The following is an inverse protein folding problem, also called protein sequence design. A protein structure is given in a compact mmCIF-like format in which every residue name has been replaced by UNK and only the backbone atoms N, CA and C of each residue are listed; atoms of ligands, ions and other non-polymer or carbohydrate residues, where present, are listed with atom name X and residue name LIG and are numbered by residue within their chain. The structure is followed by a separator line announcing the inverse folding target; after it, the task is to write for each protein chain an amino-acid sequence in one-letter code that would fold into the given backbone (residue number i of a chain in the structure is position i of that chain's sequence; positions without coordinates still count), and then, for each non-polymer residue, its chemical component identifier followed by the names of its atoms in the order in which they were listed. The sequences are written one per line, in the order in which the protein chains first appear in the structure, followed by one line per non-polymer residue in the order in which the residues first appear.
data_IF_251469101266
#
_entry.id   IF_251469101266
#
_cell.length_a   1.000
_cell.length_b   1.000
_cell.length_c   1.000
_cell.angle_alpha   90.00
_cell.angle_beta   90.00
_cell.angle_gamma   90.00
#
_symmetry.space_group_name_H-M   'P 1'
#
loop_
_entity.id
_entity.type
_entity.pdbx_description
1 polymer ?
#
# COMPACT_ATOMS: atom_id res chain seq x y z
N UNK A 1 -7.50 6.83 -12.32
CA UNK A 1 -7.55 6.58 -13.94
C UNK A 1 -8.05 8.22 -14.07
N UNK A 2 -7.41 8.45 -15.27
CA UNK A 2 -7.45 9.53 -15.44
C UNK A 2 -7.82 9.80 -17.14
N UNK A 3 -9.40 10.78 -17.40
CA UNK A 3 -9.51 10.90 -19.20
C UNK A 3 -8.74 12.30 -19.55
N UNK A 4 -7.90 12.60 -20.43
CA UNK A 4 -6.99 12.89 -21.15
C UNK A 4 -7.41 13.86 -22.16
N UNK A 5 -8.01 14.95 -22.59
CA UNK A 5 -8.31 15.52 -23.90
C UNK A 5 -7.18 16.02 -24.22
N UNK A 6 -6.69 15.17 -25.39
CA UNK A 6 -5.78 15.30 -26.40
C UNK A 6 -5.52 16.67 -26.96
N UNK A 7 -7.20 16.44 -27.29
CA UNK A 7 -7.37 17.76 -28.62
C UNK A 7 -7.95 19.29 -28.22
N UNK A 8 -7.38 19.35 -26.85
CA UNK A 8 -7.86 20.81 -26.22
C UNK A 8 -7.06 22.24 -27.01
N UNK A 9 -5.93 21.48 -27.45
CA UNK A 9 -4.74 22.52 -27.96
C UNK A 9 -4.88 22.46 -29.28
N UNK A 10 -5.33 21.75 -30.07
CA UNK A 10 -5.50 21.74 -31.59
C UNK A 10 -6.74 22.41 -31.95
N UNK A 11 -6.27 23.15 -33.15
CA UNK A 11 -7.29 24.13 -34.30
C UNK A 11 -7.83 22.84 -35.17
N UNK A 12 -8.65 21.77 -34.96
CA UNK A 12 -9.34 20.97 -36.00
C UNK A 12 -10.43 21.58 -36.11
N UNK A 13 -11.07 21.81 -37.57
CA UNK A 13 -12.12 22.65 -37.80
C UNK A 13 -12.95 21.36 -38.12
N UNK A 14 -12.72 20.39 -38.96
CA UNK A 14 -13.35 19.42 -39.19
C UNK A 14 -13.24 17.58 -38.40
N UNK A 15 -14.44 16.87 -37.72
CA UNK A 15 -14.22 16.23 -36.74
C UNK A 15 -14.53 14.51 -37.71
N UNK A 16 -14.96 14.87 -38.23
CA UNK A 16 -16.08 13.89 -39.06
C UNK A 16 -15.13 12.45 -39.33
N UNK A 17 -13.45 13.06 -39.73
CA UNK A 17 -12.66 12.03 -40.15
C UNK A 17 -11.13 11.83 -38.81
N UNK A 18 -11.77 12.33 -38.11
CA UNK A 18 -10.50 12.18 -37.00
C UNK A 18 -10.55 10.89 -36.19
N UNK A 19 -9.02 10.78 -36.10
CA UNK A 19 -8.97 9.28 -35.29
C UNK A 19 -8.22 9.35 -34.18
N UNK A 20 -7.70 8.79 -33.44
CA UNK A 20 -6.92 8.97 -32.75
C UNK A 20 -6.00 7.40 -32.49
N UNK A 21 -4.73 7.40 -32.33
CA UNK A 21 -4.27 5.96 -32.58
C UNK A 21 -3.17 6.14 -31.22
N UNK A 22 -2.52 5.27 -30.53
CA UNK A 22 -1.71 4.76 -29.35
C UNK A 22 0.10 4.31 -30.25
N UNK A 23 0.74 4.97 -30.28
CA UNK A 23 1.94 4.71 -30.85
C UNK A 23 2.70 4.11 -30.33
N UNK A 24 3.13 5.01 -29.26
CA UNK A 24 4.10 3.95 -28.12
C UNK A 24 3.42 4.33 -26.66
N UNK A 25 2.68 2.19 -26.11
CA UNK A 25 2.38 2.11 -24.86
C UNK A 25 2.86 2.82 -23.43
N UNK A 26 2.24 3.07 -22.62
CA UNK A 26 2.95 3.51 -21.33
C UNK A 26 3.46 2.23 -20.81
N UNK A 27 4.65 2.56 -19.68
CA UNK A 27 5.26 1.31 -18.94
C UNK A 27 4.23 0.86 -17.29
N UNK A 28 4.00 2.22 -17.10
CA UNK A 28 3.12 2.20 -15.36
C UNK A 28 1.59 2.12 -15.23
N UNK A 29 1.48 2.18 -17.06
CA UNK A 29 -0.32 2.08 -17.09
C UNK A 29 -0.71 1.03 -18.01
N UNK A 30 -1.99 1.62 -18.37
CA UNK A 30 -2.36 1.19 -20.02
C UNK A 30 -3.16 2.79 -20.27
N UNK A 31 -3.28 2.81 -21.61
CA UNK A 31 -4.39 3.89 -22.80
C UNK A 31 -5.33 2.85 -23.21
N UNK A 32 -6.85 3.76 -23.18
CA UNK A 32 -7.49 3.31 -23.95
C UNK A 32 -7.66 4.78 -24.67
N UNK A 33 -7.94 4.68 -25.89
CA UNK A 33 -8.80 5.64 -26.98
C UNK A 33 -10.50 5.71 -26.25
N UNK A 34 -11.61 6.77 -26.35
CA UNK A 34 -12.73 6.13 -26.04
C UNK A 34 -13.30 7.58 -26.26
N UNK A 35 -14.26 8.10 -26.91
CA UNK A 35 -14.70 9.42 -27.18
C UNK A 35 -14.06 10.38 -28.03
N UNK A 36 -12.73 10.18 -28.70
CA UNK A 36 -11.66 11.44 -29.19
C UNK A 36 -11.09 11.84 -27.86
N UNK A 37 -11.26 11.08 -26.95
CA UNK A 37 -10.39 11.30 -25.55
C UNK A 37 -8.97 10.04 -25.28
N UNK A 38 -8.22 9.91 -24.50
CA UNK A 38 -7.57 8.72 -24.04
C UNK A 38 -7.66 8.58 -22.55
N UNK A 39 -8.57 7.64 -22.42
CA UNK A 39 -8.32 7.29 -20.85
C UNK A 39 -6.98 6.35 -20.36
N UNK A 40 -6.17 7.08 -19.74
CA UNK A 40 -5.44 6.26 -18.87
C UNK A 40 -5.45 5.95 -17.54
N UNK A 41 -5.04 4.30 -17.28
CA UNK A 41 -5.10 3.58 -16.34
C UNK A 41 -3.89 3.17 -15.43
N UNK A 42 -2.98 3.50 -14.43
CA UNK A 42 -2.49 3.57 -13.63
C UNK A 42 -2.01 2.16 -12.99
N UNK A 43 -1.10 1.24 -13.29
CA UNK A 43 -0.68 0.20 -12.22
C UNK A 43 -1.05 0.27 -10.78
N UNK A 44 -1.92 -0.39 -10.28
CA UNK A 44 -1.43 -0.76 -8.44
C UNK A 44 -0.49 -0.26 -8.05
N UNK A 45 -0.62 0.35 -7.28
CA UNK A 45 0.37 0.77 -5.97
C UNK A 45 1.77 1.23 -6.81
N UNK A 46 2.04 2.01 -7.99
CA UNK A 46 2.50 2.58 -8.83
C UNK A 46 2.70 4.04 -8.68
N UNK A 47 3.73 4.83 -8.78
CA UNK A 47 4.23 6.12 -8.28
C UNK A 47 5.64 6.03 -9.39
N UNK A 48 5.62 7.69 -9.70
CA UNK A 48 6.48 8.14 -10.69
C UNK A 48 5.79 8.88 -12.14
N UNK A 49 6.73 8.61 -12.96
CA UNK A 49 6.10 9.26 -14.29
C UNK A 49 6.33 8.94 -15.57
N UNK A 50 5.19 8.35 -15.81
CA UNK A 50 4.73 7.55 -16.73
C UNK A 50 4.57 8.53 -18.33
N UNK A 51 4.68 8.28 -19.57
CA UNK A 51 4.62 8.69 -20.76
C UNK A 51 3.63 7.58 -21.60
N UNK A 52 3.09 8.08 -22.86
CA UNK A 52 2.64 7.44 -24.19
C UNK A 52 2.74 8.50 -25.09
N UNK A 53 3.01 7.82 -26.24
CA UNK A 53 2.49 8.57 -27.66
C UNK A 53 1.38 8.19 -28.36
N UNK A 54 0.74 9.26 -28.78
CA UNK A 54 -0.46 8.92 -30.11
C UNK A 54 -0.29 9.78 -31.21
N UNK A 55 -0.75 9.16 -32.18
CA UNK A 55 -1.19 9.89 -33.05
C UNK A 55 -2.63 10.63 -33.28
N UNK A 56 -2.80 11.71 -34.00
CA UNK A 56 -3.88 12.29 -34.03
C UNK A 56 -4.13 12.37 -35.86
N UNK A 57 -5.17 11.73 -36.57
CA UNK A 57 -5.35 11.72 -38.14
C UNK A 57 -6.82 12.55 -38.69
N UNK A 58 -6.53 13.32 -39.14
CA UNK A 58 -7.98 14.37 -39.47
C UNK A 58 -8.12 13.94 -41.30
N UNK A 59 -7.50 12.16 -41.55
CA UNK A 59 -7.60 11.94 -43.09
C UNK A 59 -6.84 13.36 -44.18
N UNK A 60 -6.64 15.21 -43.95
CA UNK A 60 -5.83 15.63 -44.63
C UNK A 60 -4.26 15.58 -43.98
N UNK A 61 -4.18 15.67 -42.91
CA UNK A 61 -3.19 16.02 -42.13
C UNK A 61 -2.80 15.17 -40.42
N UNK A 62 -1.60 14.57 -40.62
CA UNK A 62 -1.40 13.84 -39.36
C UNK A 62 -0.47 14.35 -38.27
N UNK A 63 -0.79 14.42 -37.24
CA UNK A 63 0.14 14.69 -36.07
C UNK A 63 0.47 13.46 -34.77
N UNK A 64 1.53 13.68 -34.54
CA UNK A 64 2.06 12.81 -32.74
C UNK A 64 2.38 13.69 -31.91
N UNK A 65 1.62 13.23 -30.56
CA UNK A 65 2.39 13.96 -29.48
C UNK A 65 2.73 12.73 -28.34
N UNK A 66 3.89 13.27 -27.47
CA UNK A 66 3.95 12.45 -26.27
C UNK A 66 3.18 13.25 -25.53
N UNK A 67 2.39 12.54 -24.05
CA UNK A 67 1.79 12.94 -22.66
C UNK A 67 3.20 12.09 -21.87
N UNK A 68 3.25 13.28 -20.48
CA UNK A 68 3.74 12.93 -19.68
C UNK A 68 2.12 12.66 -18.55
N UNK A 69 2.54 11.58 -17.59
CA UNK A 69 1.33 11.51 -16.48
C UNK A 69 1.98 11.22 -15.36
N UNK A 70 1.68 12.51 -14.56
CA UNK A 70 2.16 12.24 -12.94
C UNK A 70 1.75 11.27 -12.36
N UNK A 71 1.63 10.17 -11.73
CA UNK A 71 1.38 9.12 -11.09
C UNK A 71 2.04 9.67 -9.73
N UNK A 72 0.82 10.29 -8.47
CA UNK A 72 0.95 11.05 -7.25
C UNK A 72 0.57 9.53 -6.43
N UNK A 73 1.67 9.17 -5.34
CA UNK A 73 1.65 8.41 -4.32
C UNK A 73 -0.24 8.75 -3.28
N UNK A 74 -1.03 7.21 -3.21
CA UNK A 74 -2.20 7.19 -2.00
C UNK A 74 -1.66 6.34 -1.11
N UNK A 75 -2.00 6.82 -0.08
CA UNK A 75 -2.01 5.96 0.78
C UNK A 75 -2.92 4.94 0.92
N UNK A 76 -2.56 3.76 1.00
CA UNK A 76 -3.12 2.06 0.97
C UNK A 76 -2.81 1.81 2.33
N UNK A 77 -4.17 1.39 3.32
CA UNK A 77 -3.68 0.83 4.81
C UNK A 77 -3.10 -0.39 4.52
N UNK A 78 -2.25 -0.72 5.73
CA UNK A 78 -1.78 -1.98 6.04
C UNK A 78 -2.58 -2.98 5.88
N UNK A 79 -2.14 -4.21 4.78
CA UNK A 79 -2.49 -5.44 4.85
C UNK A 79 -2.39 -6.78 5.71
N UNK A 80 -1.04 -6.59 6.70
CA UNK A 80 -1.21 -7.23 7.70
C UNK A 80 -0.08 -7.25 9.26
N UNK A 81 -0.14 -7.87 9.64
CA UNK A 81 0.91 -8.23 10.93
C UNK A 81 1.57 -9.37 11.54
N UNK A 82 2.85 -9.74 11.37
CA UNK A 82 3.14 -10.44 11.94
C UNK A 82 4.40 -10.54 13.12
N UNK A 83 5.35 -11.26 13.47
CA UNK A 83 6.21 -11.29 14.96
C UNK A 83 7.14 -11.94 14.23
N UNK A 84 8.54 -11.45 14.61
CA UNK A 84 9.88 -12.05 13.99
C UNK A 84 9.71 -13.35 14.93
N UNK A 85 9.61 -13.20 16.65
CA UNK A 85 9.25 -14.37 17.27
C UNK A 85 8.52 -14.77 17.97
N UNK A 86 7.94 -15.44 18.41
CA UNK A 86 6.48 -15.59 18.86
C UNK A 86 6.44 -16.55 19.83
N UNK A 87 7.61 -16.71 20.79
CA UNK A 87 7.90 -17.16 22.40
C UNK A 87 8.56 -17.17 22.68
N UNK A 88 8.55 -17.43 24.31
CA UNK A 88 8.95 -16.96 25.68
C UNK A 88 9.36 -18.04 26.32
N UNK A 89 10.56 -18.05 26.92
CA UNK A 89 10.37 -19.18 28.41
C UNK A 89 9.80 -18.77 29.39
N UNK A 90 9.12 -19.83 29.87
CA UNK A 90 8.53 -19.32 31.34
C UNK A 90 9.43 -19.03 32.16
N UNK A 91 8.92 -18.20 33.01
CA UNK A 91 9.42 -17.24 34.07
C UNK A 91 10.42 -16.58 33.54
N UNK A 92 10.70 -16.19 32.87
CA UNK A 92 11.13 -15.18 31.95
C UNK A 92 10.73 -13.68 32.51
N UNK A 93 11.45 -13.05 32.91
CA UNK A 93 11.60 -11.84 33.81
C UNK A 93 10.48 -10.35 33.11
N UNK A 94 9.97 -9.92 33.45
CA UNK A 94 8.98 -8.57 33.13
C UNK A 94 9.77 -7.62 32.52
N UNK A 95 9.26 -7.28 31.43
CA UNK A 95 10.34 -6.06 30.46
C UNK A 95 11.01 -7.60 29.36
N UNK A 96 10.76 -8.59 29.64
CA UNK A 96 11.65 -9.66 28.30
C UNK A 96 11.06 -9.54 27.43
N UNK A 97 12.02 -8.92 25.56
CA UNK A 97 11.46 -8.98 24.46
C UNK A 97 11.19 -10.33 23.95
N UNK A 98 9.72 -10.24 23.74
CA UNK A 98 9.07 -11.61 22.86
C UNK A 98 9.63 -11.71 21.80
N UNK A 99 9.57 -10.53 20.80
CA UNK A 99 9.66 -10.28 19.60
C UNK A 99 8.97 -8.69 19.08
N UNK A 100 9.78 -8.57 17.76
CA UNK A 100 9.62 -7.70 17.01
C UNK A 100 8.33 -7.69 15.86
N UNK A 101 7.30 -6.63 15.56
CA UNK A 101 6.26 -6.46 15.02
C UNK A 101 6.70 -5.97 13.86
N UNK A 102 5.75 -7.04 12.71
CA UNK A 102 6.17 -6.44 11.32
C UNK A 102 5.07 -6.08 10.75
N UNK A 103 4.64 -5.35 9.67
CA UNK A 103 3.81 -4.87 8.99
C UNK A 103 4.11 -5.22 7.66
N UNK A 104 3.08 -5.75 7.15
CA UNK A 104 3.17 -5.94 5.47
C UNK A 104 2.20 -4.80 5.00
N UNK A 105 2.84 -3.63 4.20
CA UNK A 105 2.45 -2.45 3.44
C UNK A 105 2.27 -2.24 2.38
N UNK A 106 1.30 -1.90 1.01
CA UNK A 106 1.53 -1.55 -0.12
C UNK A 106 2.39 -0.45 -0.05
N UNK A 107 2.73 0.59 0.75
CA UNK A 107 3.07 1.44 0.49
C UNK A 107 4.94 1.25 0.68
N UNK A 108 6.06 2.01 0.62
CA UNK A 108 7.16 1.89 0.81
C UNK A 108 7.62 3.18 1.99
N UNK A 109 8.73 2.89 2.64
CA UNK A 109 8.97 3.33 3.37
C UNK A 109 8.06 4.23 4.49
N UNK A 110 6.89 3.47 5.08
CA UNK A 110 6.15 3.72 5.92
C UNK A 110 6.29 3.51 7.00
N UNK A 111 6.15 4.34 8.26
CA UNK A 111 6.24 4.60 10.08
C UNK A 111 4.62 3.79 10.37
N UNK A 112 5.02 2.80 11.06
CA UNK A 112 4.04 2.29 11.65
C UNK A 112 3.81 2.67 13.27
N UNK A 113 2.59 3.19 14.08
CA UNK A 113 2.41 3.04 15.42
C UNK A 113 1.63 2.03 15.67
N UNK A 114 1.98 1.14 17.20
CA UNK A 114 1.44 0.15 17.26
C UNK A 114 0.47 0.23 18.56
N UNK A 115 -0.22 -0.37 18.94
CA UNK A 115 -1.63 -0.52 20.44
C UNK A 115 -1.95 -2.03 20.57
N UNK A 116 -2.23 -2.26 21.80
CA UNK A 116 -2.68 -3.18 22.50
C UNK A 116 -3.99 -2.90 22.50
N UNK A 117 -4.99 -4.55 22.30
CA UNK A 117 -6.38 -4.38 22.80
C UNK A 117 -5.74 -3.93 24.25
N UNK A 118 -6.84 -3.95 24.93
CA UNK A 118 -7.78 -3.88 26.53
C UNK A 118 -7.30 -5.17 27.33
N UNK A 119 -7.53 -6.07 26.81
CA UNK A 119 -7.26 -7.64 27.38
C UNK A 119 -5.90 -7.51 27.24
N UNK A 120 -5.49 -7.69 26.45
CA UNK A 120 -3.49 -7.92 26.34
C UNK A 120 -2.94 -6.88 27.04
N UNK A 121 -3.11 -6.17 27.82
CA UNK A 121 -2.37 -4.77 28.55
C UNK A 121 -2.00 -4.93 29.99
N UNK A 122 -2.98 -6.07 30.05
CA UNK A 122 -1.73 -6.58 31.77
C UNK A 122 -0.94 -7.52 31.43
N UNK A 123 -0.32 -8.19 30.75
CA UNK A 123 0.51 -9.53 30.12
C UNK A 123 1.48 -8.84 29.73
N UNK A 124 0.90 -7.72 28.36
CA UNK A 124 2.27 -7.31 27.40
C UNK A 124 2.09 -5.73 27.52
N UNK A 125 3.21 -5.17 26.90
CA UNK A 125 3.63 -4.06 26.43
C UNK A 125 4.11 -3.72 25.42
N UNK A 126 4.64 -2.75 24.59
CA UNK A 126 4.73 -2.33 23.55
C UNK A 126 6.41 -1.47 23.84
N UNK A 127 7.10 -1.51 23.24
CA UNK A 127 8.35 -0.33 23.20
C UNK A 127 8.83 -0.48 21.49
N UNK A 128 7.84 0.60 20.86
CA UNK A 128 8.05 1.13 19.62
C UNK A 128 7.42 -0.21 18.76
N UNK A 129 7.90 -0.93 17.93
CA UNK A 129 7.86 -2.31 17.21
C UNK A 129 8.18 -3.67 18.49
N UNK A 130 8.54 -3.60 19.59
CA UNK A 130 8.88 -5.15 20.44
C UNK A 130 7.65 -5.35 20.93
N UNK A 131 7.53 -6.24 20.91
CA UNK A 131 6.38 -6.99 21.90
C UNK A 131 7.30 -7.24 23.23
N UNK A 132 7.03 -6.81 23.94
CA UNK A 132 7.29 -7.44 25.42
C UNK A 132 6.05 -8.12 26.82
N UNK A 133 6.85 -9.28 27.32
CA UNK A 133 6.30 -9.42 28.74
C UNK A 133 6.20 -8.61 29.72
N UNK A 134 4.76 -8.25 30.41
CA UNK A 134 4.79 -7.23 31.82
C UNK A 134 4.89 -7.96 32.94
N UNK A 135 5.03 -9.11 33.00
CA UNK A 135 5.15 -10.37 34.13
C UNK A 135 5.44 -11.45 33.42
N UNK A 136 6.07 -12.52 34.57
CA UNK A 136 6.52 -14.00 34.14
C UNK A 136 5.57 -14.66 33.72
N UNK A 137 5.34 -15.59 32.59
CA UNK A 137 4.43 -16.56 32.52
C UNK A 137 4.81 -17.75 33.16
N UNK A 138 3.36 -18.75 33.09
CA UNK A 138 3.51 -19.91 34.11
C UNK A 138 3.04 -21.05 32.88
N UNK A 139 3.84 -22.04 32.34
CA UNK A 139 3.30 -23.08 31.30
C UNK A 139 2.65 -24.14 31.57
N UNK A 140 2.70 -23.79 32.89
CA UNK A 140 1.44 -25.54 33.41
C UNK A 140 0.06 -24.75 33.13
N UNK A 141 0.04 -22.90 33.56
CA UNK A 141 -1.61 -22.51 33.94
C UNK A 141 -1.99 -21.43 32.44
N UNK A 142 -1.18 -21.28 31.98
CA UNK A 142 -1.44 -20.95 30.22
C UNK A 142 0.42 -20.58 29.25
N UNK A 143 0.26 -21.54 28.47
CA UNK A 143 0.79 -21.94 27.42
C UNK A 143 0.84 -21.30 26.21
N UNK A 144 -0.41 -20.55 26.21
CA UNK A 144 -0.10 -19.68 24.70
C UNK A 144 -1.22 -18.62 24.85
N UNK A 145 -1.20 -17.50 24.07
CA UNK A 145 -1.43 -15.90 24.06
C UNK A 145 -1.67 -15.60 22.72
N UNK A 146 -3.17 -14.89 22.60
CA UNK A 146 -3.13 -14.18 21.41
C UNK A 146 -3.16 -12.99 21.53
N UNK A 147 -2.40 -12.32 21.38
CA UNK A 147 -2.24 -10.84 21.33
C UNK A 147 -2.88 -10.02 20.48
N UNK A 148 -4.05 -9.21 20.51
CA UNK A 148 -4.59 -8.25 19.25
C UNK A 148 -3.38 -6.90 19.62
N UNK A 149 -3.48 -6.20 18.32
CA UNK A 149 -2.51 -5.37 18.26
C UNK A 149 -3.44 -4.94 16.78
N UNK A 150 -3.36 -3.03 17.19
CA UNK A 150 -3.78 -2.33 16.45
C UNK A 150 -2.17 -1.81 15.77
N UNK A 151 -2.25 -1.82 14.01
CA UNK A 151 -1.00 -0.85 14.08
C UNK A 151 -1.74 -0.09 12.99
N UNK A 152 -1.30 1.64 12.64
CA UNK A 152 -1.40 2.83 12.08
C UNK A 152 -0.37 3.39 11.43
N UNK A 153 -0.29 3.17 10.32
CA UNK A 153 0.81 3.80 9.51
C UNK A 153 0.48 5.38 9.09
N UNK A 154 1.56 6.02 8.90
CA UNK A 154 1.85 7.54 8.31
C UNK A 154 0.38 8.83 8.02
N UNK A 155 -0.19 7.65 7.01
CA UNK A 155 -1.44 8.24 6.17
C UNK A 155 -2.51 7.88 7.07
N UNK A 156 -2.65 7.71 8.83
CA UNK A 156 -3.70 7.42 9.52
C UNK A 156 -4.52 6.39 9.56
N UNK A 157 -4.26 5.65 8.35
CA UNK A 157 -5.16 4.03 8.09
C UNK A 157 -4.70 3.12 9.38
N UNK A 158 -5.78 2.31 9.29
CA UNK A 158 -5.18 1.29 10.79
C UNK A 158 -5.73 0.14 10.37
N UNK A 159 -4.79 -1.02 10.71
CA UNK A 159 -4.99 -2.32 10.49
C UNK A 159 -5.02 -3.02 12.23
N UNK A 160 -6.22 -4.23 12.60
CA UNK A 160 -6.35 -4.84 13.55
C UNK A 160 -5.99 -6.57 13.27
N UNK A 161 -4.87 -6.72 14.01
CA UNK A 161 -4.19 -8.48 13.51
C UNK A 161 -4.47 -9.03 15.01
N UNK A 162 -3.76 -10.13 15.02
CA UNK A 162 -3.87 -10.83 15.61
C UNK A 162 -2.05 -11.69 15.53
N UNK A 163 -1.27 -11.76 16.92
CA UNK A 163 -0.02 -12.98 16.73
C UNK A 163 -0.23 -13.67 17.88
N UNK A 164 -0.12 -14.66 17.68
CA UNK A 164 0.39 -15.91 18.80
C UNK A 164 1.20 -16.21 19.65
N UNK A 165 1.31 -16.46 20.76
CA UNK A 165 2.75 -15.95 21.41
C UNK A 165 2.50 -17.28 21.83
N UNK A 166 3.49 -18.61 21.93
CA UNK A 166 3.78 -19.98 23.34
C UNK A 166 4.56 -19.37 23.93
N UNK A 167 4.29 -20.21 25.11
CA UNK A 167 4.92 -20.08 26.20
C UNK A 167 5.80 -21.51 26.18
N UNK A 168 7.30 -21.45 26.35
CA UNK A 168 8.07 -22.49 26.45
C UNK A 168 8.44 -22.93 28.04
N UNK A 169 8.28 -24.57 28.39
CA UNK A 169 8.57 -25.03 29.74
C UNK A 169 10.44 -25.24 29.54
#
# INVERSE_FOLDING_TARGET
SVMINVLTNDNIVDRNNLAIEIIEEPEMGKVQVKEQKILYIPNPNIVGVDKFTYKVDIGTATGTAQVRVIINPVNDPPLGISITKSMIEENASAGSIIGRLEVEDPDSDETFKFGLSKENRDDFSLDGANLLSKRPFDYEKENSFSVTVQVTDSGKEKFIGTVNIAVED
#
